data_IF_716552652878
#
_entry.id   IF_716552652878
#
_cell.length_a   1.000
_cell.length_b   1.000
_cell.length_c   1.000
_cell.angle_alpha   90.00
_cell.angle_beta   90.00
_cell.angle_gamma   90.00
#
_symmetry.space_group_name_H-M   'P 1'
#
loop_
_entity.id
_entity.type
_entity.pdbx_description
1 polymer ?
#
# COMPACT_ATOMS: atom_id res chain seq x y z
N UNK A 1 13.23 11.48 16.01
CA UNK A 1 13.45 12.44 14.56
C UNK A 1 12.66 13.43 14.57
N UNK A 2 13.91 14.74 14.75
CA UNK A 2 13.45 15.79 15.22
C UNK A 2 12.49 16.71 13.86
N UNK A 3 12.73 16.14 12.75
CA UNK A 3 12.29 17.24 11.69
C UNK A 3 11.01 16.47 10.67
N UNK A 4 10.16 15.45 11.83
CA UNK A 4 8.90 14.36 11.31
C UNK A 4 7.61 15.40 12.56
N UNK A 5 6.94 15.68 11.24
CA UNK A 5 5.59 16.59 11.82
C UNK A 5 4.17 15.57 12.27
N UNK A 6 3.20 16.16 12.23
CA UNK A 6 2.21 15.01 11.39
C UNK A 6 1.82 14.92 10.71
N UNK A 7 1.42 13.70 10.11
CA UNK A 7 1.02 12.87 8.31
C UNK A 7 0.35 14.25 7.80
N UNK A 8 -0.14 14.23 6.19
CA UNK A 8 -0.78 14.55 5.86
C UNK A 8 -2.56 14.41 6.31
N UNK A 9 -2.59 12.65 6.11
CA UNK A 9 -3.40 12.06 6.54
C UNK A 9 -3.83 12.29 7.54
N UNK A 10 -2.94 12.86 8.88
CA UNK A 10 -3.87 13.22 10.23
C UNK A 10 -4.22 14.92 10.15
N UNK A 11 -3.43 15.55 9.58
CA UNK A 11 -3.72 16.88 8.87
C UNK A 11 -5.19 17.33 8.55
N UNK A 12 -5.45 16.20 7.29
CA UNK A 12 -6.91 15.95 6.47
C UNK A 12 -8.03 15.97 6.85
N UNK A 13 -7.61 14.70 7.72
CA UNK A 13 -8.15 13.83 8.46
C UNK A 13 -8.72 14.53 9.46
N UNK A 14 -8.37 15.33 10.57
CA UNK A 14 -8.79 16.23 11.26
C UNK A 14 -10.00 17.51 10.96
N UNK A 15 -9.08 17.50 9.68
CA UNK A 15 -9.96 19.08 9.35
C UNK A 15 -11.30 18.50 8.69
N UNK A 16 -11.11 17.40 7.69
CA UNK A 16 -12.55 16.48 7.52
C UNK A 16 -13.75 16.30 8.68
N UNK A 17 -13.29 15.82 10.09
CA UNK A 17 -14.12 15.93 10.74
C UNK A 17 -14.80 16.69 11.54
N UNK A 18 -14.37 18.20 11.53
CA UNK A 18 -14.19 19.37 12.38
C UNK A 18 -14.84 20.05 11.23
N UNK A 19 -14.82 19.83 10.02
CA UNK A 19 -15.68 20.85 8.96
C UNK A 19 -16.92 19.47 8.59
N UNK A 20 -17.10 18.26 9.14
CA UNK A 20 -18.31 17.25 8.71
C UNK A 20 -18.11 16.97 7.23
N UNK A 21 -16.76 17.46 6.75
CA UNK A 21 -16.67 16.88 5.35
C UNK A 21 -16.36 15.48 4.77
N UNK A 22 -16.87 15.00 3.94
CA UNK A 22 -16.60 13.62 3.42
C UNK A 22 -15.50 13.18 2.86
N UNK A 23 -14.48 12.53 3.44
CA UNK A 23 -13.78 12.20 3.88
C UNK A 23 -12.80 11.24 2.28
N UNK A 24 -12.14 11.30 1.49
CA UNK A 24 -11.97 10.74 0.25
C UNK A 24 -10.76 10.59 0.27
N UNK A 25 -10.15 11.25 1.03
CA UNK A 25 -8.33 11.29 1.60
C UNK A 25 -7.89 10.21 2.09
N UNK A 26 -8.57 9.25 2.95
CA UNK A 26 -8.44 8.24 4.02
C UNK A 26 -8.54 6.75 3.19
N UNK A 27 -7.45 5.85 2.99
CA UNK A 27 -7.64 4.82 2.19
C UNK A 27 -8.03 4.10 3.76
N UNK A 28 -9.47 3.86 4.06
CA UNK A 28 -10.53 3.73 4.37
C UNK A 28 -11.40 2.98 3.71
N UNK A 29 -12.27 2.00 3.57
CA UNK A 29 -13.22 1.52 3.06
C UNK A 29 -14.50 1.91 4.23
N UNK A 30 -15.48 2.46 3.20
CA UNK A 30 -16.53 2.78 4.45
C UNK A 30 -17.82 1.90 3.97
N UNK A 31 -17.69 0.64 3.75
CA UNK A 31 -18.23 -0.26 3.52
C UNK A 31 -18.43 -1.79 4.23
N UNK A 32 -19.12 -2.43 4.54
CA UNK A 32 -19.15 -3.32 5.31
C UNK A 32 -18.21 -4.18 5.24
N UNK A 33 -17.46 -5.01 5.59
CA UNK A 33 -16.51 -5.73 5.90
C UNK A 33 -17.28 -7.46 5.66
N UNK A 34 -16.57 -8.50 4.86
CA UNK A 34 -17.49 -9.69 4.98
C UNK A 34 -17.98 -10.18 6.28
N UNK A 35 -19.10 -10.31 6.20
CA UNK A 35 -19.85 -11.07 7.39
C UNK A 35 -19.29 -12.00 7.90
N UNK A 36 -18.84 -13.34 7.00
CA UNK A 36 -18.35 -14.26 7.54
C UNK A 36 -16.76 -14.36 8.22
N UNK A 37 -16.33 -13.01 7.75
CA UNK A 37 -15.16 -13.14 8.36
C UNK A 37 -15.25 -12.59 10.16
N UNK A 38 -16.19 -11.91 10.05
CA UNK A 38 -16.48 -11.50 11.26
C UNK A 38 -16.54 -12.61 12.27
N UNK A 39 -17.92 -13.78 11.79
CA UNK A 39 -18.20 -14.74 12.44
C UNK A 39 -17.07 -15.71 12.95
N UNK A 40 -16.60 -15.81 11.70
CA UNK A 40 -15.24 -16.95 12.14
C UNK A 40 -14.37 -16.11 12.74
N UNK A 41 -14.23 -14.70 13.64
CA UNK A 41 -13.16 -13.83 14.36
C UNK A 41 -14.16 -14.38 15.71
N UNK A 42 -15.03 -14.40 15.74
CA UNK A 42 -16.14 -14.42 17.13
C UNK A 42 -15.79 -16.05 17.28
N UNK A 43 -16.56 -16.87 16.19
CA UNK A 43 -16.23 -17.95 16.91
C UNK A 43 -15.15 -18.40 17.40
N UNK A 44 -13.76 -18.08 16.90
CA UNK A 44 -11.97 -18.32 17.36
C UNK A 44 -11.90 -18.18 18.99
N UNK A 45 -12.96 -16.47 19.41
CA UNK A 45 -12.40 -15.89 20.41
C UNK A 45 -13.47 -17.00 21.22
N UNK A 46 -14.63 -17.31 20.81
CA UNK A 46 -15.24 -18.23 21.77
C UNK A 46 -15.18 -19.93 22.13
N UNK A 47 -13.98 -20.54 21.34
CA UNK A 47 -13.69 -21.30 21.71
C UNK A 47 -12.26 -21.15 22.27
N UNK A 48 -11.75 -20.28 22.37
CA UNK A 48 -10.89 -19.96 23.77
C UNK A 48 -9.45 -19.84 22.94
N UNK A 49 -9.38 -19.31 21.55
CA UNK A 49 -8.03 -18.90 20.57
C UNK A 49 -7.71 -17.67 21.27
N UNK A 50 -7.12 -17.35 22.30
CA UNK A 50 -7.02 -15.98 23.15
C UNK A 50 -5.71 -15.77 23.32
N UNK A 51 -5.11 -16.70 22.87
CA UNK A 51 -3.30 -16.91 24.38
C UNK A 51 -2.95 -16.49 22.86
N UNK A 52 -1.25 -16.24 23.00
CA UNK A 52 -0.57 -15.95 22.26
C UNK A 52 0.03 -17.44 20.74
N UNK A 53 -0.43 -16.64 19.64
CA UNK A 53 0.04 -17.84 18.79
C UNK A 53 1.94 -17.76 18.63
N UNK A 54 2.70 -18.79 17.93
CA UNK A 54 3.36 -18.69 17.61
C UNK A 54 4.20 -17.18 17.21
N UNK A 55 5.32 -17.17 17.33
CA UNK A 55 6.02 -15.60 17.01
C UNK A 55 5.78 -15.51 15.51
N UNK A 56 6.08 -16.44 14.28
CA UNK A 56 5.78 -16.61 13.14
C UNK A 56 4.65 -15.85 12.64
N UNK A 57 3.64 -16.26 13.51
CA UNK A 57 1.72 -16.07 13.68
C UNK A 57 1.48 -18.18 13.45
N UNK A 58 0.31 -17.79 13.69
CA UNK A 58 -0.32 -19.50 13.31
C UNK A 58 0.16 -20.43 12.40
N UNK A 59 0.33 -21.52 11.75
CA UNK A 59 1.09 -22.01 11.12
C UNK A 59 0.14 -22.51 10.37
N UNK A 60 -1.18 -22.98 10.70
CA UNK A 60 -2.61 -23.15 9.69
C UNK A 60 -2.69 -21.79 8.40
N UNK A 61 -2.81 -20.78 9.05
CA UNK A 61 -2.84 -19.33 8.49
C UNK A 61 -1.07 -19.25 7.30
N UNK A 62 -0.26 -19.19 8.18
CA UNK A 62 1.07 -19.82 6.89
C UNK A 62 0.85 -20.95 5.90
N UNK A 63 0.17 -22.05 6.45
CA UNK A 63 -0.02 -22.61 5.31
C UNK A 63 -0.70 -22.50 4.07
N UNK A 64 -2.36 -21.52 4.59
CA UNK A 64 -3.28 -21.05 3.52
C UNK A 64 -2.41 -19.58 2.84
N UNK A 65 -1.63 -19.06 3.64
CA UNK A 65 -0.84 -17.83 2.73
C UNK A 65 -0.05 -18.63 1.83
N UNK A 66 0.73 -19.78 1.93
CA UNK A 66 1.72 -20.18 1.09
C UNK A 66 1.09 -21.26 -0.18
N UNK A 67 -0.32 -21.94 0.22
CA UNK A 67 -1.29 -22.15 -0.88
C UNK A 67 -2.22 -21.05 -1.63
N UNK A 68 -1.84 -19.87 -1.25
CA UNK A 68 -2.18 -18.63 -2.10
C UNK A 68 -1.55 -18.45 -3.26
N UNK A 69 -0.48 -18.12 -2.42
CA UNK A 69 0.88 -17.99 -3.19
C UNK A 69 1.22 -18.56 -4.69
N UNK A 70 1.06 -19.92 -4.28
CA UNK A 70 1.91 -21.09 -5.17
C UNK A 70 0.53 -21.27 -6.00
N UNK A 71 -1.24 -21.06 -5.43
CA UNK A 71 -2.20 -21.07 -6.53
C UNK A 71 -2.07 -19.48 -7.38
N UNK A 72 -1.80 -18.42 -7.18
CA UNK A 72 -1.72 -16.99 -7.29
C UNK A 72 -0.32 -16.74 -8.22
N UNK A 73 0.49 -17.77 -7.86
CA UNK A 73 2.32 -17.27 -8.45
C UNK A 73 2.90 -18.79 -8.78
N UNK A 74 2.44 -19.86 -8.59
CA UNK A 74 2.64 -20.83 -9.14
C UNK A 74 4.38 -20.91 -8.10
N UNK A 75 4.63 -20.01 -7.22
CA UNK A 75 5.89 -20.20 -6.37
C UNK A 75 5.43 -21.26 -5.04
N UNK A 76 6.69 -21.78 -4.81
CA UNK A 76 6.57 -22.24 -3.28
C UNK A 76 7.28 -21.61 -2.61
N UNK A 77 6.56 -21.40 -1.30
CA UNK A 77 7.15 -20.64 -0.50
C UNK A 77 7.05 -21.85 1.09
N UNK A 78 7.63 -21.99 2.13
CA UNK A 78 7.80 -22.26 3.09
C UNK A 78 7.14 -21.77 4.27
N UNK A 79 6.06 -22.47 4.53
CA UNK A 79 5.33 -21.93 5.71
C UNK A 79 5.95 -21.46 6.87
N UNK A 80 6.96 -22.62 7.16
CA UNK A 80 7.15 -22.53 8.80
C UNK A 80 8.87 -21.61 8.28
N UNK A 81 9.50 -21.27 7.55
CA UNK A 81 10.08 -20.56 7.69
C UNK A 81 10.69 -19.17 7.30
N UNK A 82 9.72 -19.25 6.20
CA UNK A 82 9.82 -18.07 4.67
C UNK A 82 8.52 -17.28 5.36
N UNK A 83 7.09 -17.51 6.46
CA UNK A 83 6.24 -16.71 6.22
C UNK A 83 6.47 -16.25 8.09
N UNK A 84 5.95 -14.78 8.00
CA UNK A 84 5.64 -14.30 9.75
C UNK A 84 4.52 -13.15 9.02
N UNK A 85 3.63 -13.33 10.15
CA UNK A 85 2.31 -12.77 10.38
C UNK A 85 2.85 -11.71 11.05
N UNK A 86 2.31 -10.16 10.78
CA UNK A 86 2.70 -8.68 10.98
C UNK A 86 1.54 -8.33 11.61
N UNK A 87 2.12 -7.23 12.37
CA UNK A 87 0.89 -5.95 12.73
C UNK A 87 0.23 -4.78 11.52
N UNK A 88 -0.03 -5.67 10.36
CA UNK A 88 -0.38 -5.22 9.11
C UNK A 88 0.91 -4.67 8.45
N UNK A 89 1.23 -4.17 7.04
CA UNK A 89 2.00 -3.97 6.13
C UNK A 89 3.13 -3.07 6.46
N UNK A 90 2.63 -1.75 7.46
CA UNK A 90 3.47 -0.88 7.41
C UNK A 90 4.31 -1.80 8.62
N UNK A 91 4.03 -2.24 10.05
CA UNK A 91 4.91 -2.74 10.30
C UNK A 91 6.18 -4.06 9.90
N UNK A 92 5.24 -4.80 8.97
CA UNK A 92 6.40 -5.50 7.78
C UNK A 92 7.12 -4.79 7.56
N UNK A 93 6.96 -3.75 6.62
CA UNK A 93 7.97 -2.90 5.92
C UNK A 93 9.14 -1.87 7.19
N UNK A 94 8.82 -1.89 8.37
CA UNK A 94 9.20 -0.89 9.55
C UNK A 94 10.40 -2.27 9.69
N UNK A 95 9.81 -3.71 10.06
CA UNK A 95 10.90 -5.17 10.16
C UNK A 95 11.91 -5.03 9.67
N UNK A 96 11.42 -5.32 8.26
CA UNK A 96 12.15 -5.35 6.81
C UNK A 96 13.46 -4.27 7.15
N UNK A 97 13.01 -3.06 6.77
CA UNK A 97 14.35 -2.24 6.69
C UNK A 97 15.22 -2.27 8.01
N UNK A 98 14.93 -2.47 9.99
CA UNK A 98 15.08 -2.56 11.23
C UNK A 98 16.19 -3.70 10.60
N UNK A 99 16.13 -4.99 10.06
CA UNK A 99 16.65 -6.19 9.99
C UNK A 99 17.77 -6.22 8.94
N UNK A 100 17.88 -5.08 8.07
CA UNK A 100 19.19 -5.30 7.48
C UNK A 100 19.89 -3.92 7.11
N UNK A 101 19.17 -2.93 7.37
CA UNK A 101 19.70 -1.59 7.15
C UNK A 101 20.92 -1.23 8.35
N UNK A 102 22.32 -0.29 8.17
CA UNK A 102 22.65 -0.25 8.95
C UNK A 102 22.95 1.62 8.89
N UNK A 103 23.46 2.32 9.53
CA UNK A 103 24.01 3.32 9.39
C UNK A 103 24.99 3.91 8.19
N UNK A 104 24.30 5.00 7.22
CA UNK A 104 25.00 5.19 5.79
C UNK A 104 24.65 4.07 4.74
N UNK A 105 24.10 2.92 4.76
CA UNK A 105 23.42 2.04 3.67
C UNK A 105 22.91 3.38 3.20
N UNK A 106 22.16 3.18 1.78
CA UNK A 106 21.33 3.82 0.60
C UNK A 106 20.29 3.00 0.38
N UNK A 107 19.12 3.83 0.23
CA UNK A 107 17.77 3.05 -0.18
C UNK A 107 17.02 3.83 -1.02
N UNK A 108 16.87 2.71 -2.28
CA UNK A 108 16.27 3.93 -3.45
C UNK A 108 15.06 3.64 -2.76
N UNK A 109 13.87 4.85 -3.20
CA UNK A 109 12.74 4.87 -3.01
C UNK A 109 12.13 5.93 -4.39
N UNK A 110 11.04 5.64 -5.03
CA UNK A 110 10.35 6.31 -6.24
C UNK A 110 9.75 7.17 -5.36
N UNK A 111 9.62 8.14 -6.11
CA UNK A 111 8.38 9.37 -5.52
C UNK A 111 7.70 9.94 -7.02
N UNK A 112 6.14 10.20 -6.14
CA UNK A 112 5.69 10.22 -4.93
C UNK A 112 5.27 8.33 -4.31
N UNK A 113 5.91 8.55 -3.01
CA UNK A 113 6.09 7.59 -2.42
C UNK A 113 5.16 7.38 -1.03
N UNK A 114 4.77 6.70 -0.43
CA UNK A 114 3.97 6.24 0.51
C UNK A 114 4.97 6.50 1.77
N UNK A 115 4.08 7.70 2.68
CA UNK A 115 4.81 8.57 3.36
C UNK A 115 5.51 7.62 4.66
N UNK A 116 5.55 6.25 5.10
CA UNK A 116 6.22 5.95 5.84
C UNK A 116 7.62 5.23 5.39
N UNK A 117 7.58 5.28 4.22
CA UNK A 117 9.05 4.45 3.92
C UNK A 117 10.37 5.65 4.07
N UNK A 118 10.54 6.74 3.89
CA UNK A 118 11.47 7.62 4.39
C UNK A 118 12.09 7.74 6.18
N UNK A 119 10.94 8.17 6.87
CA UNK A 119 11.65 7.81 8.06
C UNK A 119 11.62 6.50 8.90
N UNK A 120 11.27 5.56 8.31
CA UNK A 120 11.57 4.03 8.59
C UNK A 120 12.99 3.84 7.74
N UNK A 121 13.55 4.22 7.11
CA UNK A 121 15.07 4.43 6.57
C UNK A 121 15.50 5.00 7.53
N UNK A 122 15.12 6.27 7.76
CA UNK A 122 16.10 7.75 8.71
C UNK A 122 16.10 7.23 9.69
N UNK A 123 15.34 6.87 10.37
CA UNK A 123 15.25 6.07 11.98
C UNK A 123 16.49 4.81 11.98
N UNK A 124 16.83 4.15 11.18
CA UNK A 124 17.67 3.19 10.88
C UNK A 124 19.38 3.69 10.88
N UNK A 125 19.76 5.28 10.72
CA UNK A 125 20.16 5.72 10.27
C UNK A 125 21.13 5.87 8.56
N UNK A 126 19.90 5.03 8.10
CA UNK A 126 20.09 5.12 6.59
C UNK A 126 19.44 5.97 5.70
N UNK A 127 19.71 5.99 4.37
CA UNK A 127 19.91 7.53 4.03
C UNK A 127 19.18 7.32 2.26
N UNK A 128 18.09 7.55 2.04
CA UNK A 128 16.74 7.49 1.52
C UNK A 128 17.66 8.36 -0.07
N UNK A 129 17.77 7.49 -1.36
CA UNK A 129 17.77 8.11 -2.32
C UNK A 129 16.73 8.01 -3.22
N UNK A 130 16.19 9.35 -3.93
CA UNK A 130 14.65 9.59 -3.98
C UNK A 130 14.63 9.56 -5.73
N UNK A 131 14.69 9.13 -5.97
CA UNK A 131 14.07 9.09 -7.51
C UNK A 131 12.64 9.68 -8.04
N UNK A 132 12.37 10.14 -8.77
CA UNK A 132 11.09 10.87 -8.90
C UNK A 132 10.78 9.91 -10.56
N UNK A 133 9.55 9.57 -10.24
CA UNK A 133 8.83 8.74 -11.02
C UNK A 133 8.66 10.02 -12.22
N UNK A 134 8.40 9.33 -13.82
CA UNK A 134 8.07 10.39 -14.87
C UNK A 134 6.60 10.23 -14.88
N UNK A 135 6.63 11.80 -15.03
CA UNK A 135 5.25 12.47 -15.36
C UNK A 135 4.95 12.79 -16.51
N UNK A 136 3.71 12.45 -17.24
CA UNK A 136 2.74 11.99 -16.17
C UNK A 136 2.46 10.74 -16.25
N UNK A 137 2.96 9.88 -16.96
CA UNK A 137 2.90 8.38 -16.67
C UNK A 137 2.85 7.64 -15.44
N UNK A 138 3.86 8.42 -14.28
CA UNK A 138 4.58 8.11 -13.40
C UNK A 138 5.02 6.67 -13.25
N UNK A 139 6.11 5.82 -14.44
CA UNK A 139 6.58 4.88 -14.47
C UNK A 139 8.47 4.71 -14.28
N UNK A 140 8.74 4.10 -13.93
CA UNK A 140 10.26 4.24 -13.23
C UNK A 140 11.50 4.06 -14.31
N UNK A 141 11.75 5.15 -14.25
CA UNK A 141 13.67 5.40 -15.14
C UNK A 141 14.30 4.65 -14.75
N UNK A 142 14.50 3.47 -15.40
CA UNK A 142 15.50 2.46 -14.57
C UNK A 142 16.73 3.06 -15.53
N UNK A 143 16.99 3.53 -15.96
CA UNK A 143 18.30 3.97 -16.42
C UNK A 143 18.93 5.19 -14.99
N UNK A 144 18.27 5.86 -15.09
CA UNK A 144 18.36 6.89 -13.91
C UNK A 144 18.47 5.73 -12.31
N UNK A 145 17.60 4.98 -12.62
CA UNK A 145 18.20 3.61 -11.36
C UNK A 145 19.74 3.45 -11.07
N UNK A 146 20.08 3.08 -12.14
CA UNK A 146 21.31 2.59 -12.57
C UNK A 146 22.47 3.54 -12.32
N UNK A 147 21.81 4.71 -12.80
CA UNK A 147 23.10 5.62 -12.39
C UNK A 147 23.15 6.14 -10.92
N UNK A 148 22.00 6.18 -10.63
CA UNK A 148 22.03 6.54 -8.87
C UNK A 148 22.73 5.08 -7.74
N UNK A 149 22.64 4.31 -8.28
CA UNK A 149 23.59 3.47 -7.83
C UNK A 149 24.57 3.18 -7.44
N UNK A 150 25.03 3.42 -6.13
CA UNK A 150 26.48 3.28 -5.29
C UNK A 150 26.72 1.87 -5.00
N UNK A 151 27.98 1.63 -4.00
CA UNK A 151 28.76 1.15 -3.11
C UNK A 151 27.92 0.44 -1.78
N UNK A 152 26.81 2.28 -1.13
CA UNK A 152 26.29 1.84 0.03
C UNK A 152 25.04 1.77 -0.49
N UNK A 153 24.26 1.19 -1.74
CA UNK A 153 22.98 1.00 -2.09
C UNK A 153 22.90 -0.57 -1.67
N UNK A 154 21.77 -0.21 -0.62
CA UNK A 154 21.61 -1.64 -0.10
C UNK A 154 20.43 -1.98 -0.43
N UNK A 155 19.34 -1.32 -0.75
CA UNK A 155 18.35 -1.48 -0.70
C UNK A 155 17.52 -0.59 -1.88
N UNK A 156 16.42 -1.12 -2.73
CA UNK A 156 15.19 -0.85 -3.67
C UNK A 156 14.00 -1.34 -2.96
N UNK A 157 13.29 0.01 -2.83
CA UNK A 157 11.46 -0.16 -2.29
C UNK A 157 10.78 -0.23 -3.48
N UNK A 158 9.95 -0.93 -3.51
CA UNK A 158 9.48 -1.24 -5.04
C UNK A 158 7.57 -1.02 -4.00
N UNK A 159 6.90 -0.40 -5.02
CA UNK A 159 5.22 -0.60 -4.36
C UNK A 159 4.47 -0.66 -5.45
N UNK A 160 3.63 -1.88 -5.67
CA UNK A 160 2.82 -2.32 -7.13
C UNK A 160 1.95 -3.55 -6.10
N UNK A 161 0.55 -2.81 -6.29
CA UNK A 161 0.01 -1.57 -7.20
C UNK A 161 0.00 -0.22 -6.15
N UNK A 162 0.72 0.93 -6.68
CA UNK A 162 1.40 1.77 -6.32
C UNK A 162 0.36 2.58 -5.71
N UNK A 163 0.68 3.14 -4.36
CA UNK A 163 -0.03 4.35 -3.51
C UNK A 163 1.32 5.40 -3.81
N UNK A 164 0.90 6.49 -4.98
CA UNK A 164 -0.65 7.17 -4.27
C UNK A 164 -1.18 6.78 -6.27
N UNK A 165 0.17 6.82 -6.76
CA UNK A 165 -0.49 6.78 -8.40
C UNK A 165 -1.34 5.99 -8.58
N UNK A 166 -1.41 4.48 -7.97
CA UNK A 166 -2.52 3.91 -9.15
C UNK A 166 -1.91 2.91 -10.30
N UNK A 167 -0.32 2.66 -10.35
CA UNK A 167 0.14 2.20 -11.30
C UNK A 167 0.88 0.71 -10.91
N UNK A 168 1.07 0.01 -11.74
CA UNK A 168 1.22 -1.50 -11.69
C UNK A 168 2.51 -1.43 -12.09
N UNK A 169 3.80 -2.40 -11.89
CA UNK A 169 5.41 -3.05 -12.13
C UNK A 169 4.40 -3.86 -13.43
N UNK A 170 4.86 -3.57 -14.66
CA UNK A 170 4.77 -4.96 -15.80
C UNK A 170 6.05 -5.67 -16.16
N UNK A 171 5.89 -6.77 -17.11
CA UNK A 171 7.08 -7.66 -16.79
C UNK A 171 8.64 -6.70 -17.65
N UNK A 172 8.77 -5.98 -17.82
CA UNK A 172 9.47 -5.24 -18.53
C UNK A 172 10.25 -4.66 -17.24
N UNK A 173 9.28 -4.00 -16.47
CA UNK A 173 9.90 -3.52 -15.08
C UNK A 173 10.98 -4.69 -14.38
N UNK A 174 10.20 -5.54 -14.15
CA UNK A 174 10.95 -6.54 -13.77
C UNK A 174 12.02 -6.96 -14.63
N UNK A 175 12.21 -7.00 -15.87
CA UNK A 175 13.38 -7.38 -16.30
C UNK A 175 14.38 -6.11 -16.47
N UNK A 176 14.06 -5.28 -16.10
CA UNK A 176 15.08 -4.07 -15.76
C UNK A 176 15.24 -4.34 -14.30
N UNK A 177 14.81 -4.30 -13.77
CA UNK A 177 14.82 -4.86 -12.45
C UNK A 177 15.68 -5.71 -12.04
N UNK A 178 15.50 -7.05 -12.39
CA UNK A 178 16.74 -8.19 -12.94
C UNK A 178 18.20 -7.70 -13.33
N UNK A 179 18.04 -6.92 -14.09
CA UNK A 179 19.47 -6.62 -15.00
C UNK A 179 20.47 -5.61 -14.14
N UNK A 180 19.87 -4.67 -13.28
CA UNK A 180 20.23 -4.17 -12.40
C UNK A 180 20.91 -4.40 -11.03
N UNK A 181 20.44 -5.56 -10.63
CA UNK A 181 20.39 -6.18 -9.57
C UNK A 181 21.45 -7.45 -9.35
N UNK A 182 21.49 -7.69 -10.53
CA UNK A 182 22.00 -8.96 -11.07
C UNK A 182 23.48 -8.57 -10.89
N UNK A 183 24.59 -9.96 -9.92
CA UNK A 183 26.42 -9.34 -9.61
C UNK A 183 25.99 -8.48 -8.86
N UNK A 184 25.25 -8.08 -7.80
CA UNK A 184 25.43 -7.10 -7.03
C UNK A 184 24.41 -7.90 -5.17
N UNK A 185 25.11 -7.64 -4.07
CA UNK A 185 24.35 -7.66 -3.16
C UNK A 185 23.01 -6.65 -2.62
N UNK A 186 22.40 -6.10 -3.55
CA UNK A 186 21.38 -4.90 -3.54
C UNK A 186 20.10 -6.19 -2.76
N UNK A 187 19.46 -5.67 -1.58
CA UNK A 187 17.83 -6.44 -0.81
C UNK A 187 16.93 -5.54 -2.30
N UNK A 188 15.69 -6.11 -2.27
CA UNK A 188 14.42 -5.65 -2.43
C UNK A 188 13.42 -6.04 -1.65
N UNK A 189 12.86 -4.43 -1.07
CA UNK A 189 11.29 -4.51 -0.44
C UNK A 189 10.51 -4.40 -1.44
N UNK A 190 9.69 -5.28 -1.50
CA UNK A 190 8.25 -5.41 -2.41
C UNK A 190 7.37 -4.56 -1.58
N UNK A 191 6.51 -3.93 -1.52
CA UNK A 191 5.30 -3.94 -0.70
C UNK A 191 4.22 -3.98 -2.26
N UNK A 192 3.67 -5.52 -1.38
CA UNK A 192 2.52 -5.61 -2.75
C UNK A 192 1.08 -5.69 -1.96
N UNK A 193 0.97 -4.73 -0.74
CA UNK A 193 -0.29 -4.58 0.17
C UNK A 193 -1.49 -4.59 -0.77
N UNK A 194 -1.56 -4.38 -2.07
CA UNK A 194 -2.88 -3.74 -2.55
C UNK A 194 -3.15 -5.16 -3.47
N UNK A 195 -2.20 -5.96 -3.25
CA UNK A 195 -1.87 -6.95 -4.78
C UNK A 195 -3.09 -7.73 -5.61
N UNK A 196 -4.04 -7.55 -4.52
CA UNK A 196 -4.98 -8.10 -5.31
C UNK A 196 -6.32 -7.50 -5.94
N UNK A 197 -5.86 -5.79 -5.99
CA UNK A 197 -6.66 -5.07 -6.34
C UNK A 197 -6.06 -4.37 -7.97
N UNK A 198 -6.35 -5.51 -9.06
CA UNK A 198 -5.65 -4.93 -10.53
C UNK A 198 -7.21 -4.84 -11.49
N UNK A 199 -6.67 -4.14 -12.57
CA UNK A 199 -8.48 -3.56 -13.18
C UNK A 199 -7.10 -3.50 -14.38
N UNK A 200 -8.89 -3.90 -15.37
CA UNK A 200 -8.72 -4.31 -17.02
C UNK A 200 -7.68 -5.42 -17.30
N UNK A 201 -8.59 -6.21 -16.83
CA UNK A 201 -7.89 -8.10 -17.19
C UNK A 201 -6.04 -7.87 -17.04
N UNK A 202 -5.44 -6.78 -16.49
CA UNK A 202 -4.05 -7.08 -16.23
C UNK A 202 -3.86 -7.81 -15.03
N UNK A 203 -2.19 -8.34 -15.09
CA UNK A 203 -1.78 -8.85 -14.01
C UNK A 203 -0.94 -7.97 -12.89
N UNK A 204 -1.18 -8.85 -11.86
CA UNK A 204 0.10 -8.50 -10.85
C UNK A 204 1.28 -9.33 -11.05
N UNK A 205 2.70 -8.33 -11.55
CA UNK A 205 3.58 -8.88 -11.19
C UNK A 205 4.23 -9.13 -9.68
N UNK A 206 3.63 -9.32 -9.10
CA UNK A 206 4.41 -9.85 -7.75
C UNK A 206 6.18 -10.81 -7.85
N UNK A 207 7.06 -10.43 -6.75
CA UNK A 207 8.19 -11.21 -6.53
C UNK A 207 8.30 -12.23 -6.81
N UNK A 208 7.20 -12.66 -5.91
CA UNK A 208 7.36 -14.23 -5.67
C UNK A 208 7.23 -15.37 -7.23
N UNK A 209 6.84 -14.67 -8.28
CA UNK A 209 6.92 -15.69 -9.48
C UNK A 209 8.23 -15.35 -10.05
N UNK A 210 9.24 -14.53 -9.26
CA UNK A 210 10.38 -14.66 -9.87
C UNK A 210 11.36 -15.41 -8.95
N UNK A 211 12.11 -16.50 -8.78
CA UNK A 211 12.71 -16.55 -7.99
C UNK A 211 14.46 -16.25 -7.35
N UNK A 212 14.71 -15.90 -8.51
CA UNK A 212 16.12 -15.01 -8.62
C UNK A 212 15.97 -13.98 -8.02
N UNK A 213 14.42 -13.06 -8.15
CA UNK A 213 14.16 -11.84 -7.39
C UNK A 213 14.13 -12.33 -6.01
N UNK A 214 12.85 -13.30 -5.67
CA UNK A 214 12.48 -13.58 -4.22
C UNK A 214 14.12 -14.52 -3.34
N UNK A 215 14.91 -14.59 -3.95
CA UNK A 215 15.97 -14.79 -2.96
C UNK A 215 16.91 -13.48 -2.49
N UNK A 216 16.22 -12.20 -2.77
CA UNK A 216 16.93 -11.08 -2.50
C UNK A 216 16.00 -10.48 -2.01
N UNK A 217 14.46 -10.69 -1.74
CA UNK A 217 13.27 -9.96 -1.01
C UNK A 217 12.52 -10.09 0.22
N UNK A 218 12.59 -8.96 0.54
CA UNK A 218 10.96 -9.03 1.39
C UNK A 218 10.02 -8.52 0.81
N UNK A 219 8.76 -9.37 0.54
CA UNK A 219 7.78 -9.46 0.27
C UNK A 219 6.83 -9.15 1.06
N UNK A 220 6.06 -8.12 1.40
CA UNK A 220 5.29 -7.46 2.72
C UNK A 220 3.37 -7.26 1.93
N UNK A 221 2.00 -7.78 2.31
CA UNK A 221 1.37 -7.71 2.73
C UNK A 221 0.09 -7.09 3.52
N UNK A 222 -0.96 -6.64 3.36
CA UNK A 222 -2.08 -6.55 3.82
C UNK A 222 -3.54 -6.88 3.82
N UNK A 223 -3.76 -7.68 4.81
CA UNK A 223 -5.50 -8.41 4.86
C UNK A 223 -6.02 -7.37 5.53
N UNK A 224 -5.70 -6.20 6.19
CA UNK A 224 -6.57 -4.70 6.65
C UNK A 224 -6.91 -4.13 5.01
N UNK A 225 -5.91 -3.94 3.63
CA UNK A 225 -6.08 -3.41 2.89
C UNK A 225 -7.56 -4.05 1.64
N UNK A 226 -6.78 -5.37 1.72
CA UNK A 226 -7.43 -6.95 1.11
C UNK A 226 -8.95 -6.60 1.35
N UNK A 227 -9.17 -6.92 2.97
CA UNK A 227 -10.67 -7.52 3.34
C UNK A 227 -11.44 -6.58 4.31
N UNK A 228 -11.02 -4.89 4.16
CA UNK A 228 -11.67 -4.19 4.40
C UNK A 228 -11.75 -3.80 6.31
N UNK A 229 -10.68 -4.28 6.56
CA UNK A 229 -10.43 -4.32 8.09
C UNK A 229 -9.24 -4.04 8.32
N UNK A 230 -8.74 -2.53 7.98
CA UNK A 230 -7.09 -1.62 8.19
C UNK A 230 -7.56 -1.39 9.23
N UNK A 231 -8.32 -1.51 10.72
CA UNK A 231 -8.15 -1.25 12.03
C UNK A 231 -7.77 -2.47 12.90
N UNK A 232 -8.00 -3.69 12.11
CA UNK A 232 -7.26 -4.70 12.74
C UNK A 232 -6.01 -5.23 13.14
N UNK A 233 -5.40 -4.15 12.18
CA UNK A 233 -3.94 -4.40 11.88
C UNK A 233 -3.22 -5.26 11.77
N UNK A 234 -3.68 -6.09 11.25
CA UNK A 234 -3.12 -7.92 10.14
C UNK A 234 -2.40 -7.68 8.87
N UNK A 235 -1.05 -8.06 8.82
CA UNK A 235 -0.50 -8.56 7.40
C UNK A 235 0.44 -9.53 7.90
N UNK A 236 1.54 -10.05 6.88
CA UNK A 236 2.57 -10.78 6.62
C UNK A 236 3.67 -9.96 5.61
N UNK A 237 4.51 -11.19 6.28
CA UNK A 237 6.28 -10.84 5.44
C UNK A 237 6.51 -12.09 4.69
N UNK A 238 6.42 -12.38 3.67
CA UNK A 238 7.30 -13.77 3.02
C UNK A 238 8.63 -12.95 2.47
N UNK A 239 9.88 -13.96 2.90
CA UNK A 239 11.17 -13.73 2.77
C UNK A 239 11.84 -15.16 2.55
N UNK A 240 13.18 -15.37 2.10
CA UNK A 240 13.68 -16.36 2.26
C UNK A 240 14.43 -16.89 3.22
N UNK A 241 14.43 -18.00 3.34
CA UNK A 241 14.88 -18.58 5.28
C UNK A 241 15.61 -17.65 5.72
N UNK A 242 16.82 -17.15 4.81
CA UNK A 242 18.26 -16.39 5.86
C UNK A 242 17.64 -14.81 6.16
N UNK A 243 17.34 -14.34 5.23
CA UNK A 243 16.01 -12.52 5.49
C UNK A 243 15.03 -13.11 6.64
N UNK A 244 14.61 -14.10 6.58
CA UNK A 244 13.11 -14.72 7.13
C UNK A 244 14.07 -14.51 8.77
N UNK A 245 14.84 -14.86 8.86
CA UNK A 245 15.98 -15.27 10.32
C UNK A 245 16.21 -13.71 10.75
N UNK A 246 16.68 -13.15 9.93
CA UNK A 246 17.20 -11.77 10.55
C UNK A 246 16.10 -10.95 10.61
N UNK A 247 14.46 -10.71 9.92
CA UNK A 247 13.45 -9.87 10.51
C UNK A 247 12.88 -10.82 11.60
N UNK A 248 12.69 -11.49 11.91
CA UNK A 248 12.26 -12.20 13.30
C UNK A 248 13.20 -12.14 14.51
N UNK A 249 14.43 -11.64 14.26
CA UNK A 249 15.50 -10.84 15.09
C UNK A 249 14.71 -9.78 15.87
N UNK A 250 14.17 -9.13 14.95
CA UNK A 250 13.38 -7.07 15.37
C UNK A 250 12.20 -8.09 15.59
N UNK A 251 11.27 -8.60 14.94
CA UNK A 251 9.98 -8.96 14.91
C UNK A 251 9.61 -9.46 16.73
N UNK A 252 10.43 -10.35 17.27
CA UNK A 252 9.93 -11.02 18.28
C UNK A 252 10.36 -10.02 19.65
N UNK A 253 10.95 -8.98 19.58
CA UNK A 253 10.94 -7.99 20.40
C UNK A 253 10.03 -6.70 20.25
N UNK A 254 9.74 -6.53 18.80
CA UNK A 254 9.10 -5.16 18.91
C UNK A 254 7.13 -6.02 19.13
N UNK A 255 7.03 -7.02 18.36
CA UNK A 255 5.64 -7.07 18.85
C UNK A 255 5.26 -8.36 19.21
N UNK A 256 6.07 -9.66 18.94
CA UNK A 256 6.35 -11.28 19.44
C UNK A 256 5.45 -11.86 18.87
N UNK A 257 3.74 -11.98 18.77
CA UNK A 257 2.70 -12.17 18.46
C UNK A 257 1.59 -11.25 18.27
N UNK A 258 0.70 -11.55 16.99
CA UNK A 258 -0.50 -10.89 16.50
C UNK A 258 -1.51 -11.21 16.96
N UNK A 259 -2.58 -10.79 16.43
CA UNK A 259 -3.64 -11.51 17.00
C UNK A 259 -4.51 -12.63 16.77
N UNK A 260 -4.37 -13.48 17.73
CA UNK A 260 -4.34 -14.85 17.47
C UNK A 260 -6.00 -15.15 16.82
N UNK A 261 -7.01 -14.35 17.72
CA UNK A 261 -8.32 -15.01 17.24
C UNK A 261 -8.45 -14.35 15.47
N UNK A 262 -8.03 -13.41 15.25
CA UNK A 262 -8.31 -12.81 13.73
C UNK A 262 -7.13 -13.95 13.12
N UNK A 263 -6.07 -14.59 13.76
CA UNK A 263 -4.87 -15.46 12.74
C UNK A 263 -5.91 -16.70 12.42
N UNK A 264 -6.78 -17.17 13.36
CA UNK A 264 -7.47 -18.49 12.93
C UNK A 264 -9.00 -18.51 12.20
N UNK A 265 -9.42 -17.02 12.18
CA UNK A 265 -10.25 -16.77 11.14
C UNK A 265 -9.36 -16.62 10.06
N UNK A 266 -8.45 -15.84 9.28
CA UNK A 266 -7.86 -15.64 8.40
C UNK A 266 -7.59 -16.90 8.07
N UNK A 267 -7.03 -18.18 8.47
CA UNK A 267 -6.33 -19.25 8.19
C UNK A 267 -8.04 -20.03 7.14
N UNK A 268 -9.20 -19.97 7.97
CA UNK A 268 -10.04 -20.50 7.73
C UNK A 268 -10.76 -19.84 6.27
N UNK A 269 -10.75 -18.49 6.40
CA UNK A 269 -11.03 -17.63 5.54
C UNK A 269 -10.18 -17.66 4.17
N UNK A 270 -9.16 -17.54 3.87
CA UNK A 270 -8.35 -17.43 2.80
C UNK A 270 -8.49 -19.14 2.03
N UNK A 271 -9.48 -19.74 2.75
CA UNK A 271 -9.45 -21.04 1.94
C UNK A 271 -10.54 -21.34 0.81
N UNK A 272 -11.09 -20.07 0.81
CA UNK A 272 -12.09 -19.71 -0.25
C UNK A 272 -11.96 -18.32 -1.02
N UNK A 273 -11.27 -19.00 -2.22
CA UNK A 273 -10.28 -18.34 -3.61
C UNK A 273 -11.19 -17.70 -3.67
N UNK A 274 -12.40 -17.47 -3.83
CA UNK A 274 -13.14 -16.49 -4.05
C UNK A 274 -13.24 -14.97 -3.69
N UNK A 275 -13.11 -15.01 -2.23
CA UNK A 275 -12.97 -13.72 -1.48
C UNK A 275 -11.66 -13.36 -1.45
N UNK A 276 -10.42 -13.56 -1.97
CA UNK A 276 -9.49 -12.85 -2.97
C UNK A 276 -9.72 -12.43 -4.43
N UNK A 277 -10.18 -13.37 -5.33
CA UNK A 277 -10.22 -13.70 -6.42
C UNK A 277 -11.32 -12.39 -7.52
N UNK A 278 -12.20 -11.88 -6.75
CA UNK A 278 -13.40 -11.21 -7.19
C UNK A 278 -12.75 -9.83 -6.76
N UNK A 279 -12.02 -9.54 -5.84
CA UNK A 279 -11.84 -7.88 -5.58
C UNK A 279 -11.25 -6.98 -6.37
N UNK A 280 -10.17 -7.88 -7.26
CA UNK A 280 -10.16 -6.50 -8.62
C UNK A 280 -11.17 -6.72 -9.10
N UNK A 281 -12.32 -7.08 -9.43
CA UNK A 281 -13.80 -6.76 -10.35
C UNK A 281 -14.35 -5.91 -9.22
N UNK A 282 -14.58 -5.97 -7.91
CA UNK A 282 -14.85 -5.30 -6.64
C UNK A 282 -14.34 -3.49 -6.81
N UNK A 283 -13.03 -4.02 -7.18
CA UNK A 283 -12.79 -2.07 -7.24
C UNK A 283 -12.54 -1.54 -8.56
N UNK A 284 -12.49 -2.31 -9.20
CA UNK A 284 -12.65 -1.99 -10.75
C UNK A 284 -14.18 -1.21 -11.12
N UNK A 285 -15.42 -1.49 -10.48
CA UNK A 285 -16.78 -1.14 -10.60
C UNK A 285 -16.53 0.02 -9.94
N UNK A 286 -15.96 -0.20 -8.92
CA UNK A 286 -15.93 1.66 -7.94
C UNK A 286 -15.20 2.67 -8.55
N UNK A 287 -14.23 2.21 -9.16
CA UNK A 287 -13.27 3.28 -9.92
C UNK A 287 -13.92 3.88 -10.96
N UNK A 288 -14.61 2.92 -11.65
CA UNK A 288 -15.42 3.63 -13.30
C UNK A 288 -16.54 3.92 -13.03
N UNK A 289 -17.35 3.69 -11.85
CA UNK A 289 -18.03 4.22 -10.85
C UNK A 289 -17.85 5.80 -10.92
N UNK A 290 -16.95 6.19 -9.89
CA UNK A 290 -16.19 7.58 -9.66
C UNK A 290 -16.40 7.95 -10.80
N UNK A 291 -15.18 7.54 -11.62
CA UNK A 291 -14.32 8.34 -12.57
C UNK A 291 -15.71 8.74 -13.15
N UNK A 292 -16.78 7.79 -13.73
CA UNK A 292 -17.87 8.59 -14.22
C UNK A 292 -18.36 10.02 -13.60
N UNK A 293 -18.72 9.66 -12.55
CA UNK A 293 -19.27 10.51 -11.58
C UNK A 293 -18.50 12.03 -11.90
N UNK A 294 -17.33 11.73 -11.89
CA UNK A 294 -16.27 12.70 -12.08
C UNK A 294 -15.93 13.62 -13.14
N UNK A 295 -16.32 12.93 -14.18
CA UNK A 295 -16.23 14.07 -15.76
C UNK A 295 -17.16 14.37 -15.75
N UNK A 296 -18.42 14.64 -14.83
CA UNK A 296 -19.29 15.83 -15.15
C UNK A 296 -18.62 17.15 -14.66
N UNK A 297 -17.31 17.27 -13.86
CA UNK A 297 -16.49 17.64 -13.25
C UNK A 297 -15.49 18.10 -14.35
N UNK A 298 -14.71 19.39 -13.52
CA UNK A 298 -13.66 20.16 -14.47
C UNK A 298 -12.50 19.21 -14.09
N UNK A 299 -12.16 17.89 -13.27
CA UNK A 299 -11.62 17.56 -12.69
C UNK A 299 -11.09 16.39 -13.42
N UNK A 300 -9.57 15.80 -14.17
CA UNK A 300 -9.33 15.01 -15.01
C UNK A 300 -8.53 13.88 -14.06
N UNK A 301 -9.12 13.19 -15.06
CA UNK A 301 -8.47 11.63 -14.56
C UNK A 301 -7.03 11.38 -14.93
N UNK A 302 -6.32 10.99 -14.17
CA UNK A 302 -5.28 9.92 -14.89
C UNK A 302 -5.26 8.48 -14.63
N UNK A 303 -5.06 7.91 -15.55
CA UNK A 303 -5.20 6.28 -15.67
C UNK A 303 -4.83 5.75 -14.39
N UNK A 304 -5.59 4.68 -13.63
CA UNK A 304 -5.13 4.24 -12.93
C UNK A 304 -5.32 2.61 -12.84
N UNK A 305 -4.29 1.34 -12.60
CA UNK A 305 -4.51 0.09 -12.88
C UNK A 305 -4.68 -0.65 -11.93
N UNK A 306 -4.72 0.17 -10.61
CA UNK A 306 -4.67 -0.54 -9.34
C UNK A 306 -4.90 0.22 -8.12
N UNK A 307 -4.92 -0.93 -7.45
CA UNK A 307 -5.24 0.21 -5.89
C UNK A 307 -6.57 0.31 -5.78
N UNK A 308 -7.01 1.33 -4.73
CA UNK A 308 -8.23 2.00 -4.59
C UNK A 308 -8.03 3.57 -4.45
N UNK A 309 -7.01 4.05 -5.29
CA UNK A 309 -6.80 5.59 -5.20
C UNK A 309 -7.21 6.05 -6.45
N UNK A 310 -7.14 7.43 -7.14
CA UNK A 310 -7.61 7.87 -8.02
C UNK A 310 -6.99 9.34 -8.25
N UNK A 311 -6.48 9.25 -9.06
CA UNK A 311 -5.29 10.75 -9.10
C UNK A 311 -6.14 11.64 -9.71
N UNK A 312 -6.12 13.03 -9.58
CA UNK A 312 -7.38 14.12 -10.68
C UNK A 312 -6.13 15.38 -10.49
N UNK A 313 -5.89 15.87 -12.00
CA UNK A 313 -5.47 17.02 -12.25
C UNK A 313 -6.88 18.04 -11.63
N UNK A 314 -6.51 18.79 -11.25
CA UNK A 314 -7.47 20.25 -10.78
C UNK A 314 -6.41 21.62 -11.71
N UNK A 315 -6.03 21.57 -12.82
CA UNK A 315 -5.24 22.94 -13.74
C UNK A 315 -6.23 23.50 -13.94
N UNK A 316 -7.70 22.66 -14.62
CA UNK A 316 -8.74 23.60 -15.03
C UNK A 316 -9.50 24.46 -14.23
N UNK A 317 -8.83 24.44 -12.82
CA UNK A 317 -10.27 25.05 -11.72
C UNK A 317 -9.36 25.76 -10.97
N UNK A 318 -8.28 25.65 -10.53
CA UNK A 318 -7.27 26.48 -9.08
C UNK A 318 -6.03 26.70 -9.61
N UNK A 319 -5.54 28.13 -9.62
CA UNK A 319 -4.26 28.41 -9.56
C UNK A 319 -3.72 28.20 -8.23
N UNK A 320 -4.02 27.76 -7.27
CA UNK A 320 -3.78 27.37 -6.04
C UNK A 320 -2.94 26.27 -5.72
N UNK A 321 -1.92 25.90 -4.62
CA UNK A 321 -1.02 24.90 -4.60
C UNK A 321 -1.97 23.73 -3.93
N UNK A 322 -1.82 22.76 -4.35
CA UNK A 322 -2.18 21.72 -3.61
C UNK A 322 -2.74 21.78 -2.13
N UNK A 323 -2.02 21.98 -1.42
CA UNK A 323 -2.61 21.60 -0.15
C UNK A 323 -3.43 22.86 0.09
N UNK A 324 -3.46 24.15 -0.07
CA UNK A 324 -4.30 25.22 0.18
C UNK A 324 -6.01 24.70 -0.74
N UNK A 325 -5.54 24.04 -2.31
CA UNK A 325 -6.63 23.82 -2.46
C UNK A 325 -7.63 22.65 -1.81
N UNK A 326 -6.91 21.65 -1.64
CA UNK A 326 -7.55 20.53 -0.64
C UNK A 326 -8.03 21.33 0.45
N UNK A 327 -7.31 21.62 1.20
CA UNK A 327 -8.19 22.10 2.65
C UNK A 327 -9.27 23.41 2.10
N UNK A 328 -9.41 23.90 0.77
CA UNK A 328 -10.29 25.04 0.28
C UNK A 328 -11.31 23.87 0.41
N UNK A 329 -11.08 22.52 -0.51
CA UNK A 329 -11.95 21.64 -0.61
C UNK A 329 -12.87 21.04 0.43
N UNK A 330 -12.56 21.00 1.44
CA UNK A 330 -12.35 20.65 2.64
C UNK A 330 -13.44 21.83 3.67
N UNK A 331 -13.23 22.60 3.22
CA UNK A 331 -13.80 23.51 4.27
C UNK A 331 -15.17 23.89 3.44
N UNK A 332 -15.07 24.27 2.14
CA UNK A 332 -15.79 24.99 1.17
C UNK A 332 -16.45 24.05 0.60
N UNK A 333 -16.05 23.30 0.12
CA UNK A 333 -17.42 21.80 -0.81
C UNK A 333 -17.42 20.93 0.22
N UNK A 334 -16.99 20.37 1.70
CA UNK A 334 -17.32 19.36 2.31
C UNK A 334 -16.84 18.26 1.96
N UNK A 335 -15.50 18.37 0.93
CA UNK A 335 -14.82 17.25 0.28
C UNK A 335 -13.48 16.81 0.47
N UNK A 336 -12.89 15.56 1.20
CA UNK A 336 -11.63 15.76 1.79
C UNK A 336 -10.90 14.95 0.30
N UNK A 337 -9.43 15.37 -0.04
CA UNK A 337 -8.98 15.13 -1.02
C UNK A 337 -7.61 14.92 -0.18
N UNK A 338 -6.36 14.14 -0.69
CA UNK A 338 -4.90 14.64 -0.36
C UNK A 338 -4.54 15.31 -0.95
N UNK A 339 -3.35 16.13 -1.03
CA UNK A 339 -2.66 16.76 -2.13
C UNK A 339 -1.33 15.89 -2.38
N UNK A 340 -0.93 15.56 -3.84
CA UNK A 340 -0.03 14.89 -4.26
C UNK A 340 1.15 15.04 -3.71
N UNK A 341 1.36 16.27 -3.70
CA UNK A 341 2.67 17.08 -3.30
C UNK A 341 3.05 17.07 -2.27
N UNK A 342 2.25 15.90 -0.95
CA UNK A 342 2.38 15.03 0.30
C UNK A 342 3.57 13.98 0.38
N UNK A 343 2.78 13.39 -1.04
CA UNK A 343 4.08 12.28 -0.87
C UNK A 343 5.48 12.56 -1.70
N UNK A 344 6.20 13.70 -1.79
CA UNK A 344 7.25 14.24 -2.45
C UNK A 344 7.78 14.65 -0.63
N UNK A 345 9.32 14.25 -1.03
CA UNK A 345 9.97 14.64 0.35
C UNK A 345 9.84 16.07 0.49
N UNK A 346 10.18 16.90 -0.61
CA UNK A 346 10.31 18.30 -1.21
C UNK A 346 9.24 19.01 -1.72
N UNK A 347 7.92 18.64 -1.69
CA UNK A 347 6.82 18.77 -1.87
C UNK A 347 6.94 19.65 -3.74
N UNK A 348 7.22 18.73 -4.03
CA UNK A 348 6.90 18.55 -5.56
C UNK A 348 5.01 18.88 -6.26
N UNK A 349 4.95 20.49 -6.91
CA UNK A 349 3.46 20.71 -7.09
C UNK A 349 3.02 19.74 -8.59
N UNK A 350 1.98 19.59 -8.68
CA UNK A 350 1.91 19.09 -10.18
C UNK A 350 0.37 19.41 -10.25
N UNK A 351 -0.48 20.15 -9.12
CA UNK A 351 -1.77 20.33 -9.29
C UNK A 351 -2.84 19.03 -9.19
N UNK A 352 -2.23 18.17 -8.34
CA UNK A 352 -2.95 16.83 -8.23
C UNK A 352 -3.54 16.54 -7.51
N UNK A 353 -4.57 16.39 -6.94
CA UNK A 353 -5.02 15.40 -5.60
C UNK A 353 -5.46 14.07 -5.75
N UNK A 354 -5.19 13.47 -5.13
CA UNK A 354 -5.46 11.78 -4.52
C UNK A 354 -6.74 11.55 -3.73
N UNK A 355 -7.82 10.90 -4.67
CA UNK A 355 -8.98 10.60 -4.11
C UNK A 355 -9.29 9.30 -3.49
N UNK A 356 -9.69 8.72 -2.18
CA UNK A 356 -9.99 7.09 -2.49
C UNK A 356 -11.57 6.70 -2.63
N UNK A 357 -11.54 5.77 -3.77
CA UNK A 357 -12.64 5.19 -4.14
C UNK A 357 -13.35 4.40 -3.36
N UNK A 358 -12.70 3.62 -2.38
CA UNK A 358 -13.15 2.27 -1.79
C UNK A 358 -14.22 2.99 -0.85
N UNK A 359 -15.52 3.60 -1.49
CA UNK A 359 -16.47 4.04 -0.58
C UNK A 359 -17.98 3.41 -1.01
N UNK A 360 -19.07 3.31 -0.20
CA UNK A 360 -20.50 3.21 -1.18
C UNK A 360 -20.53 3.82 -1.89
N UNK A 361 -20.97 3.73 -2.62
CA UNK A 361 -21.59 4.27 -4.13
C UNK A 361 -22.25 5.99 -4.06
N UNK A 362 -23.29 5.80 -2.58
CA UNK A 362 -23.98 6.58 -1.99
C UNK A 362 -23.31 7.60 -1.76
N UNK A 363 -21.88 7.52 -0.86
CA UNK A 363 -21.00 8.14 -0.50
C UNK A 363 -19.78 8.91 -1.72
N UNK A 364 -19.98 8.41 -2.82
CA UNK A 364 -19.19 9.07 -4.01
C UNK A 364 -20.03 9.92 -4.62
N UNK A 365 -21.35 9.26 -4.64
CA UNK A 365 -22.09 10.15 -5.30
C UNK A 365 -22.25 11.67 -4.89
N UNK A 366 -22.81 11.80 -3.26
CA UNK A 366 -23.04 12.40 -2.30
C UNK A 366 -21.62 13.64 -2.51
N UNK A 367 -20.11 13.17 -2.65
CA UNK A 367 -18.96 13.64 -2.72
C UNK A 367 -19.20 14.38 -3.70
N UNK A 368 -19.39 14.07 -4.97
CA UNK A 368 -19.53 14.50 -6.38
C UNK A 368 -20.78 15.29 -6.16
N UNK A 369 -21.74 15.82 -5.91
CA UNK A 369 -22.74 16.49 -6.13
C UNK A 369 -22.34 17.46 -5.47
N UNK A 370 -21.55 17.39 -3.93
CA UNK A 370 -21.15 18.59 -3.74
C UNK A 370 -19.89 19.28 -4.36
N UNK A 371 -19.12 18.47 -5.22
CA UNK A 371 -17.98 19.19 -5.81
C UNK A 371 -18.59 19.81 -7.09
N UNK A 372 -19.65 19.60 -7.73
CA UNK A 372 -20.18 20.22 -8.94
C UNK A 372 -20.71 21.65 -8.29
N UNK A 373 -21.31 21.63 -6.85
CA UNK A 373 -22.10 22.69 -6.31
C UNK A 373 -20.96 23.69 -6.39
N UNK A 374 -20.00 23.28 -5.65
CA UNK A 374 -19.00 24.31 -5.21
C UNK A 374 -18.67 24.77 -6.41
N UNK A 375 -18.17 24.27 -7.33
CA UNK A 375 -17.57 24.12 -8.45
C UNK A 375 -18.74 25.33 -9.77
N UNK A 376 -20.03 25.27 -9.39
CA UNK A 376 -20.58 25.85 -10.41
C UNK A 376 -20.93 27.23 -9.80
N UNK A 377 -20.45 27.35 -8.14
CA UNK A 377 -20.68 28.65 -7.56
C UNK A 377 -19.55 29.71 -7.49
N UNK A 378 -18.50 28.87 -8.19
CA UNK A 378 -16.98 29.77 -8.28
C UNK A 378 -16.82 30.28 -9.20
#
# INVERSE_FOLDING_TARGET
MPNTGETIFTIMSSLAAKHKAINLGQGTPDFEMDGDLIDLVTKAMKDGHNQYAHRNGLLKLREAIAEKVDFLYQAKVNPSTEITVTPGGTYAIYTALTSVLHPGDEVIVFEPAYDSYIPNIEINGAIPVLIPLAFPEYKIDWDLVKEKITPATKMIILNSPHNPTGKILDKNDIIRLRKIVTDTDILILSDEVYEPIIFDGQQHESLLKYPDLFQRSFVTFSFGKVYHCTGWKIGYCIAPDFLMKEFLKVHQYNCFSCNTPVQYALSTFLLEKNKYLQLGKLFQAKRDFFNNLMSETKFKSFPSQGSYFQLYSYNDISDEKEFDFAKKLTINAGVTAIPLSAFYKKGKENKILRFCFAKKEETLKTAVDRLLKYLSAS
#
